data_IF_411185393224
#
_entry.id   IF_411185393224
#
_cell.length_a   1.000
_cell.length_b   1.000
_cell.length_c   1.000
_cell.angle_alpha   90.00
_cell.angle_beta   90.00
_cell.angle_gamma   90.00
#
_symmetry.space_group_name_H-M   'P 1'
#
loop_
_entity.id
_entity.type
_entity.pdbx_description
1 polymer ?
#
# COMPACT_ATOMS: atom_id res chain seq x y z
N UNK A 1 31.72 -23.39 -12.87
CA UNK A 1 30.89 -22.29 -13.58
C UNK A 1 30.36 -21.64 -12.17
N UNK A 2 31.22 -20.28 -12.06
CA UNK A 2 31.36 -18.74 -11.34
C UNK A 2 30.01 -18.58 -11.34
N UNK A 3 28.85 -18.43 -11.03
CA UNK A 3 28.31 -17.59 -11.43
C UNK A 3 28.36 -15.98 -10.73
N UNK A 4 28.86 -14.88 -11.90
CA UNK A 4 29.36 -13.38 -11.99
C UNK A 4 28.17 -12.83 -11.26
N UNK A 5 27.65 -12.81 -9.94
CA UNK A 5 27.03 -11.24 -9.62
C UNK A 5 27.59 -10.14 -9.79
N UNK A 6 26.92 -9.48 -11.08
CA UNK A 6 26.99 -8.12 -11.86
C UNK A 6 26.46 -7.23 -10.65
N UNK A 7 27.37 -6.83 -9.76
CA UNK A 7 26.90 -5.42 -8.85
C UNK A 7 26.23 -4.48 -9.94
N UNK A 8 24.92 -4.33 -9.73
CA UNK A 8 24.21 -3.34 -10.51
C UNK A 8 25.21 -2.14 -9.90
N UNK A 9 25.51 -0.90 -10.67
CA UNK A 9 26.17 0.23 -10.64
C UNK A 9 25.13 1.17 -9.38
N UNK A 10 25.65 1.59 -8.20
CA UNK A 10 25.07 2.40 -8.14
C UNK A 10 23.93 3.40 -8.25
N UNK A 11 22.91 3.34 -8.60
CA UNK A 11 22.34 4.74 -8.92
C UNK A 11 22.56 6.17 -8.64
N UNK A 12 23.22 7.14 -8.70
CA UNK A 12 23.64 8.36 -7.63
C UNK A 12 22.46 9.00 -7.60
N UNK A 13 21.68 9.13 -8.07
CA UNK A 13 20.36 9.26 -8.20
C UNK A 13 19.42 9.00 -7.33
N UNK A 14 19.51 7.84 -6.83
CA UNK A 14 18.49 7.30 -5.93
C UNK A 14 18.97 7.07 -4.39
N UNK A 15 17.50 7.85 -3.93
CA UNK A 15 18.02 8.52 -2.59
C UNK A 15 17.65 7.31 -1.83
N UNK A 16 18.39 6.19 -1.15
CA UNK A 16 17.96 5.30 -0.98
C UNK A 16 17.08 5.39 1.09
N UNK A 17 17.32 6.70 1.88
CA UNK A 17 16.60 7.06 2.19
C UNK A 17 14.84 7.22 2.55
N UNK A 18 15.14 7.53 1.11
CA UNK A 18 13.44 7.81 0.72
C UNK A 18 12.84 6.72 0.55
N UNK A 19 13.46 5.60 -0.21
CA UNK A 19 13.07 4.38 -0.56
C UNK A 19 12.91 3.67 0.76
N UNK A 20 14.05 3.74 1.66
CA UNK A 20 13.18 2.80 2.85
C UNK A 20 12.20 3.46 3.68
N UNK A 21 12.21 4.89 3.82
CA UNK A 21 10.59 5.34 4.33
C UNK A 21 9.73 5.03 3.94
N UNK A 22 10.07 4.84 2.60
CA UNK A 22 8.09 4.64 1.72
C UNK A 22 8.08 2.90 2.11
N UNK A 23 8.88 2.18 1.93
CA UNK A 23 9.00 0.75 2.42
C UNK A 23 8.52 0.79 4.15
N UNK A 24 8.54 1.29 4.76
CA UNK A 24 8.14 1.45 6.14
C UNK A 24 6.95 1.78 5.61
N UNK A 25 6.39 2.79 5.15
CA UNK A 25 4.97 3.43 5.00
C UNK A 25 3.78 1.88 4.39
N UNK A 26 4.69 1.43 3.37
CA UNK A 26 4.08 0.08 2.39
C UNK A 26 3.96 -0.88 3.53
N UNK A 27 4.58 -1.00 4.69
CA UNK A 27 4.21 -2.55 5.37
C UNK A 27 3.33 -2.41 6.28
N UNK A 28 2.06 -1.27 6.02
CA UNK A 28 1.01 -1.78 6.62
C UNK A 28 0.01 -1.93 5.68
N UNK A 29 -0.38 -2.88 5.95
CA UNK A 29 -1.72 -3.50 5.19
C UNK A 29 -3.04 -2.97 5.61
N UNK A 30 -4.09 -3.58 4.55
CA UNK A 30 -5.37 -3.31 4.98
C UNK A 30 -5.60 -4.68 6.39
N UNK A 31 -6.78 -3.89 7.70
CA UNK A 31 -6.45 -5.07 8.72
C UNK A 31 -5.66 -5.17 9.58
N UNK A 32 -4.52 -4.48 9.34
CA UNK A 32 -3.23 -4.96 10.30
C UNK A 32 -3.64 -3.70 11.93
N UNK A 33 -4.06 -3.01 11.52
CA UNK A 33 -4.11 -2.54 12.93
C UNK A 33 -2.96 -1.33 13.27
N UNK A 34 -2.74 -1.84 14.02
CA UNK A 34 -1.04 -1.24 15.03
C UNK A 34 -0.03 -2.04 14.78
N UNK A 35 1.08 -1.56 14.25
CA UNK A 35 2.79 -2.01 13.72
C UNK A 35 3.32 -2.03 14.89
N UNK A 36 4.25 -2.41 15.46
CA UNK A 36 5.13 -1.87 16.33
C UNK A 36 6.78 -2.18 15.08
N UNK A 37 7.55 -1.57 16.09
CA UNK A 37 9.09 -1.31 15.10
C UNK A 37 9.94 -3.01 14.29
N UNK A 38 9.42 -3.85 15.88
CA UNK A 38 10.02 -5.50 15.23
C UNK A 38 9.23 -5.80 14.24
N UNK A 39 7.64 -5.43 14.06
CA UNK A 39 7.05 -6.02 12.80
C UNK A 39 7.07 -5.59 11.87
N UNK A 40 7.68 -4.09 11.58
CA UNK A 40 7.50 -3.72 10.73
C UNK A 40 9.17 -4.01 10.12
N UNK A 41 10.13 -4.58 11.35
CA UNK A 41 11.58 -4.74 10.47
C UNK A 41 11.48 -6.06 9.76
N UNK A 42 10.72 -7.11 10.65
CA UNK A 42 10.46 -8.09 10.08
C UNK A 42 9.77 -8.09 8.53
N UNK A 43 9.07 -7.40 8.06
CA UNK A 43 8.44 -6.99 6.90
C UNK A 43 9.28 -6.54 6.33
N UNK A 44 9.69 -4.97 6.78
CA UNK A 44 10.61 -4.59 5.48
C UNK A 44 11.97 -5.00 5.35
N UNK A 45 12.64 -6.06 6.01
CA UNK A 45 14.12 -6.62 6.09
C UNK A 45 14.76 -5.52 6.52
N UNK A 46 14.42 -4.39 6.73
CA UNK A 46 15.53 -3.35 7.39
C UNK A 46 15.79 -3.57 8.60
N UNK A 47 17.21 -3.32 9.06
CA UNK A 47 17.41 -3.11 10.65
C UNK A 47 16.86 -2.65 11.62
N UNK A 48 16.28 -2.99 12.58
CA UNK A 48 15.59 -2.11 13.87
C UNK A 48 16.11 -0.82 14.17
N UNK A 49 17.15 -0.90 14.06
CA UNK A 49 17.59 0.96 14.08
C UNK A 49 17.60 1.53 13.63
N UNK A 50 17.42 1.30 12.00
CA UNK A 50 17.12 2.18 10.71
C UNK A 50 15.41 2.19 10.69
N UNK A 51 14.77 1.64 11.33
CA UNK A 51 13.28 1.37 11.34
C UNK A 51 12.95 2.13 12.24
N UNK A 52 13.42 2.18 13.61
CA UNK A 52 13.29 3.07 14.63
C UNK A 52 13.81 4.72 14.71
N UNK A 53 14.76 4.91 13.83
CA UNK A 53 14.79 6.32 13.09
C UNK A 53 14.20 6.69 11.97
N UNK A 54 13.38 5.83 11.05
CA UNK A 54 12.32 6.04 9.88
C UNK A 54 10.86 6.32 10.71
N UNK A 55 10.43 5.44 11.30
CA UNK A 55 9.00 5.59 12.41
C UNK A 55 9.16 6.85 12.93
N UNK A 56 10.36 6.97 13.54
CA UNK A 56 10.66 8.66 13.85
C UNK A 56 10.15 9.13 13.55
N UNK A 57 10.96 9.70 12.18
CA UNK A 57 10.86 10.75 11.26
C UNK A 57 9.34 10.87 10.71
N UNK A 58 8.63 10.02 9.66
CA UNK A 58 7.36 9.74 9.74
C UNK A 58 6.42 10.22 10.74
N UNK A 59 6.75 9.81 12.18
CA UNK A 59 6.01 10.27 12.88
C UNK A 59 5.78 11.86 13.15
N UNK A 60 7.09 12.71 12.98
CA UNK A 60 7.41 13.76 12.95
C UNK A 60 6.71 14.69 11.89
N UNK A 61 6.58 14.18 10.93
CA UNK A 61 6.13 14.14 9.45
C UNK A 61 4.90 14.39 9.23
N UNK A 62 4.17 13.61 10.19
CA UNK A 62 2.74 13.22 10.17
C UNK A 62 2.56 12.38 9.60
N UNK A 63 3.03 11.27 8.93
CA UNK A 63 2.40 10.19 8.32
C UNK A 63 2.27 8.93 8.99
N UNK A 64 2.88 8.74 10.36
CA UNK A 64 2.48 7.66 11.35
C UNK A 64 1.84 8.34 12.29
N UNK A 65 0.88 7.88 13.31
CA UNK A 65 0.70 8.37 15.05
C UNK A 65 1.22 6.95 15.73
N UNK A 66 1.99 7.55 16.46
CA UNK A 66 2.34 6.39 17.54
C UNK A 66 1.58 6.41 18.60
N UNK A 67 0.82 5.30 18.83
CA UNK A 67 0.08 4.69 20.17
C UNK A 67 0.53 4.37 21.39
N UNK A 68 1.06 5.49 22.29
CA UNK A 68 2.29 5.38 23.35
C UNK A 68 1.67 4.07 24.16
N UNK A 69 0.38 3.44 24.25
CA UNK A 69 0.48 2.48 25.37
C UNK A 69 0.87 1.20 24.72
N UNK A 70 0.90 1.11 23.43
CA UNK A 70 1.35 -0.03 22.80
C UNK A 70 2.68 -0.05 22.33
N UNK A 71 2.87 1.16 22.12
CA UNK A 71 4.50 1.44 21.48
C UNK A 71 4.52 1.12 20.34
N UNK A 72 3.25 1.46 19.55
CA UNK A 72 3.39 0.51 17.85
C UNK A 72 2.28 2.26 17.36
N UNK A 73 2.81 1.35 16.26
CA UNK A 73 2.39 2.81 15.09
C UNK A 73 0.96 2.47 14.21
N UNK A 74 0.67 3.43 13.62
CA UNK A 74 -0.76 3.41 12.42
C UNK A 74 -0.54 4.46 11.36
N UNK A 75 -0.50 4.60 10.50
CA UNK A 75 -1.28 5.11 8.99
C UNK A 75 -2.03 6.12 9.76
N UNK A 76 -1.00 7.65 9.51
CA UNK A 76 -1.89 8.99 10.27
C UNK A 76 -2.71 9.34 8.55
N UNK A 77 -4.03 10.22 9.01
CA UNK A 77 -4.50 11.11 7.74
C UNK A 77 -3.67 11.85 6.68
N UNK A 78 -2.79 12.22 6.75
CA UNK A 78 -1.55 12.59 5.16
C UNK A 78 -1.34 11.74 4.84
N UNK A 79 -1.16 10.39 5.62
CA UNK A 79 -1.29 8.75 4.00
C UNK A 79 -2.16 8.99 3.51
N UNK A 80 -3.22 9.01 4.05
CA UNK A 80 -4.04 8.31 3.17
C UNK A 80 -4.63 9.68 2.23
N UNK A 81 -4.07 10.92 2.75
CA UNK A 81 -4.52 12.57 1.91
C UNK A 81 -3.51 11.82 0.61
N UNK A 82 -2.36 11.25 0.49
CA UNK A 82 -1.75 10.73 -1.00
C UNK A 82 -2.59 10.01 -1.87
N UNK A 83 -3.12 9.01 -1.59
CA UNK A 83 -3.74 7.77 -2.15
C UNK A 83 -4.87 8.50 -2.52
N UNK A 84 -5.97 9.24 -2.10
CA UNK A 84 -6.79 10.17 -2.31
C UNK A 84 -6.50 10.74 -3.41
N UNK A 85 -5.33 11.77 -3.01
CA UNK A 85 -4.96 12.61 -4.45
C UNK A 85 -4.58 11.88 -5.41
N UNK A 86 -3.93 10.52 -5.39
CA UNK A 86 -3.78 9.75 -6.88
C UNK A 86 -5.52 9.03 -7.22
N UNK A 87 -6.26 8.72 -6.48
CA UNK A 87 -7.16 8.17 -6.72
C UNK A 87 -8.18 9.01 -7.10
N UNK A 88 -8.21 10.62 -6.66
CA UNK A 88 -8.86 11.36 -7.49
C UNK A 88 -8.86 12.22 -9.44
N UNK A 89 -6.94 11.87 -9.51
CA UNK A 89 -6.92 11.77 -10.43
C UNK A 89 -6.35 10.93 -11.67
N UNK A 90 -7.43 9.38 -11.19
CA UNK A 90 -7.58 8.55 -11.78
C UNK A 90 -8.73 8.51 -13.24
N UNK A 91 -8.78 9.46 -14.07
CA UNK A 91 -10.00 9.78 -14.97
C UNK A 91 -10.99 8.28 -15.26
N UNK A 92 -10.02 7.40 -15.47
CA UNK A 92 -10.87 6.33 -16.32
C UNK A 92 -11.65 5.39 -14.80
N UNK A 93 -11.74 6.28 -13.36
CA UNK A 93 -12.96 6.07 -12.20
C UNK A 93 -13.84 5.98 -12.95
N UNK A 94 -14.24 7.66 -12.85
CA UNK A 94 -15.29 8.03 -13.43
C UNK A 94 -16.22 7.42 -14.89
N UNK A 95 -15.19 6.69 -15.54
CA UNK A 95 -15.46 6.12 -17.03
C UNK A 95 -15.92 4.90 -16.59
N UNK A 96 -15.34 3.87 -15.47
CA UNK A 96 -15.36 3.04 -15.98
C UNK A 96 -16.72 2.06 -14.69
N UNK A 97 -17.01 3.56 -13.76
CA UNK A 97 -17.74 2.92 -12.75
C UNK A 97 -19.36 2.49 -13.58
N UNK A 98 -19.76 3.69 -14.05
CA UNK A 98 -21.06 3.30 -14.90
C UNK A 98 -21.22 1.58 -15.45
N UNK A 99 -20.10 1.78 -16.18
CA UNK A 99 -19.86 0.05 -17.01
C UNK A 99 -20.05 -1.15 -16.14
N UNK A 100 -18.53 -1.07 -14.97
CA UNK A 100 -18.77 -1.89 -13.73
C UNK A 100 -19.82 -2.23 -13.09
N UNK A 101 -20.76 -1.07 -12.72
CA UNK A 101 -21.90 -1.32 -11.82
C UNK A 101 -23.31 -2.30 -12.71
N UNK A 102 -23.47 -1.99 -14.16
CA UNK A 102 -24.07 -2.32 -15.09
C UNK A 102 -23.44 -3.98 -15.32
N UNK A 103 -22.36 -4.44 -15.02
CA UNK A 103 -22.05 -5.76 -15.13
C UNK A 103 -22.13 -6.17 -14.08
N UNK A 104 -21.59 -5.46 -12.73
CA UNK A 104 -22.12 -6.32 -11.60
C UNK A 104 -23.46 -7.07 -11.55
N UNK A 105 -24.40 -5.58 -12.01
CA UNK A 105 -26.14 -6.50 -11.93
C UNK A 105 -26.64 -7.12 -12.57
N UNK A 106 -25.71 -7.19 -14.22
CA UNK A 106 -25.83 -8.55 -15.02
C UNK A 106 -25.36 -9.68 -14.83
N UNK A 107 -24.34 -9.53 -14.11
CA UNK A 107 -23.68 -11.07 -13.53
C UNK A 107 -24.03 -11.40 -12.01
N UNK A 108 -24.58 -10.60 -11.24
CA UNK A 108 -24.30 -11.01 -10.13
C UNK A 108 -22.95 -11.10 -9.06
N UNK A 109 -21.98 -10.92 -9.89
CA UNK A 109 -20.63 -10.96 -9.53
C UNK A 109 -20.02 -9.56 -8.56
N UNK A 110 -19.10 -9.56 -8.04
CA UNK A 110 -17.85 -8.42 -8.12
C UNK A 110 -16.95 -7.90 -8.93
N UNK A 111 -17.42 -6.80 -9.81
CA UNK A 111 -16.29 -6.13 -10.63
C UNK A 111 -15.40 -5.37 -9.99
N UNK A 112 -14.53 -5.53 -10.19
CA UNK A 112 -13.08 -4.59 -9.46
C UNK A 112 -12.27 -4.15 -10.98
N UNK A 113 -11.34 -3.12 -10.87
CA UNK A 113 -10.72 -2.41 -12.07
C UNK A 113 -9.63 -1.89 -11.10
N UNK A 114 -8.08 -2.85 -11.49
CA UNK A 114 -7.18 -2.33 -10.79
C UNK A 114 -6.02 -2.11 -11.56
N UNK A 115 -4.69 -1.52 -10.89
CA UNK A 115 -3.60 -1.70 -12.47
C UNK A 115 -2.57 -2.16 -12.00
N UNK A 116 -1.28 -2.48 -12.46
CA UNK A 116 -0.58 -3.31 -11.75
C UNK A 116 0.56 -2.49 -11.15
N UNK A 117 0.71 -3.28 -10.00
CA UNK A 117 2.40 -2.31 -9.16
C UNK A 117 3.01 -3.72 -8.76
N UNK A 118 4.14 -3.22 -9.89
CA UNK A 118 5.32 -4.28 -9.96
C UNK A 118 4.80 -5.89 -10.55
N UNK A 119 5.22 -6.62 -9.89
CA UNK A 119 4.97 -8.30 -9.93
C UNK A 119 3.02 -8.57 -8.64
N UNK A 120 2.21 -7.27 -8.59
CA UNK A 120 1.12 -7.54 -8.03
C UNK A 120 0.22 -6.60 -8.39
N UNK A 121 -1.24 -6.86 -8.31
CA UNK A 121 -2.25 -6.21 -8.66
C UNK A 121 -3.15 -4.77 -7.84
N UNK A 122 -3.06 -4.09 -8.06
CA UNK A 122 -3.67 -2.95 -7.16
C UNK A 122 -5.03 -2.68 -7.36
N UNK A 123 -6.09 -3.05 -6.90
CA UNK A 123 -7.69 -2.13 -6.92
C UNK A 123 -7.99 -1.05 -6.58
N UNK A 124 -8.72 -0.17 -7.46
CA UNK A 124 -8.83 1.08 -7.14
C UNK A 124 -10.35 1.78 -7.21
N UNK A 125 -10.89 0.45 -8.01
CA UNK A 125 -12.39 0.66 -7.79
C UNK A 125 -12.92 -0.75 -7.67
N UNK A 126 -14.33 -0.73 -7.19
CA UNK A 126 -15.47 -2.19 -7.38
C UNK A 126 -16.28 -1.90 -7.47
N UNK A 127 -17.03 -2.75 -7.96
CA UNK A 127 -18.40 -2.67 -7.86
C UNK A 127 -18.96 -3.74 -7.54
N UNK A 128 -19.76 -3.89 -6.23
CA UNK A 128 -20.71 -5.33 -5.90
C UNK A 128 -21.75 -5.92 -6.76
N UNK A 129 -21.68 -7.24 -6.68
CA UNK A 129 -22.55 -7.38 -7.55
C UNK A 129 -23.95 -8.01 -6.15
N UNK A 130 -24.93 -8.55 -6.72
CA UNK A 130 -25.80 -8.89 -5.27
C UNK A 130 -25.35 -11.01 -4.55
N UNK A 131 -24.01 -11.03 -5.24
CA UNK A 131 -23.63 -12.78 -4.75
C UNK A 131 -23.74 -12.72 -3.25
N UNK A 132 -23.35 -13.62 -2.51
CA UNK A 132 -23.45 -13.97 -1.21
C UNK A 132 -22.15 -14.37 -1.06
N UNK A 133 -21.40 -14.72 -2.12
CA UNK A 133 -19.23 -14.50 -2.47
C UNK A 133 -18.90 -13.26 -2.54
N UNK A 134 -18.09 -13.46 -1.42
CA UNK A 134 -17.18 -11.79 -1.22
C UNK A 134 -15.86 -12.45 -1.77
N UNK A 135 -15.28 -11.80 -3.14
CA UNK A 135 -13.88 -11.66 -3.42
C UNK A 135 -12.46 -10.96 -2.83
N UNK A 136 -13.19 -10.70 -1.81
CA UNK A 136 -12.01 -9.45 -0.64
C UNK A 136 -11.66 -8.56 -1.53
N UNK A 137 -11.83 -8.49 -2.32
CA UNK A 137 -11.00 -7.02 -3.14
C UNK A 137 -11.61 -5.96 -3.15
N UNK A 138 -11.41 -4.93 -1.89
CA UNK A 138 -11.31 -3.46 -1.69
C UNK A 138 -10.45 -2.66 -2.33
N UNK A 139 -11.32 -1.72 -2.47
CA UNK A 139 -10.45 -0.28 -2.84
C UNK A 139 -9.01 -0.46 -1.76
N UNK A 140 -7.79 -0.20 -2.52
CA UNK A 140 -6.67 -0.36 -2.16
C UNK A 140 -5.91 -1.87 -1.80
N UNK A 141 -6.88 -2.92 -2.43
CA UNK A 141 -6.52 -4.48 -1.80
C UNK A 141 -5.17 -4.76 -3.23
N UNK A 142 -4.30 -5.61 -2.54
CA UNK A 142 -3.66 -6.04 -3.48
C UNK A 142 -2.97 -7.49 -3.47
N UNK A 143 -3.17 -8.23 -4.47
CA UNK A 143 -3.30 -9.79 -4.83
C UNK A 143 -1.76 -9.87 -6.00
#
# INVERSE_FOLDING_TARGET
MKRVKKKAAADRKFVVALSRGLDVLRAFHPRDGLLGNQEIAARTKLPKPTVSRLTYTLTKLGYLAQVSRFDKYQLAPPAMAIGYAALANLGIRGIAEAHMRKLAEQTGGDVAVGARDRLSMMYFAQCRGGSNWRAGLDTGSRI
#
